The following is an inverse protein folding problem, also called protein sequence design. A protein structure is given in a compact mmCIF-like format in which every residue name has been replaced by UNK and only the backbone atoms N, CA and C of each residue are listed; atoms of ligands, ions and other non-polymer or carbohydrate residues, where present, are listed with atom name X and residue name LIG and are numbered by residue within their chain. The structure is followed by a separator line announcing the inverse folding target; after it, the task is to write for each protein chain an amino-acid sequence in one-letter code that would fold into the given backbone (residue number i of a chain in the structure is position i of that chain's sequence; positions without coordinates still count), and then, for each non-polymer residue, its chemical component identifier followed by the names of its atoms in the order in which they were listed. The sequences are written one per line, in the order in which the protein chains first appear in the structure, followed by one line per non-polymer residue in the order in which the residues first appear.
data_IF_676087553126
#
_entry.id   IF_676087553126
#
_cell.length_a   1.000
_cell.length_b   1.000
_cell.length_c   1.000
_cell.angle_alpha   90.00
_cell.angle_beta   90.00
_cell.angle_gamma   90.00
#
_symmetry.space_group_name_H-M   'P 1'
#
loop_
_entity.id
_entity.type
_entity.pdbx_description
1 polymer ?
#
# COMPACT_ATOMS: atom_id res chain seq x y z
N UNK A 1 -2.59 13.89 11.44
CA UNK A 1 -1.62 12.51 11.19
C UNK A 1 -2.26 11.59 12.66
N UNK A 2 -2.90 11.57 13.96
CA UNK A 2 -3.11 10.96 14.80
C UNK A 2 -4.27 9.97 14.84
N UNK A 3 -5.35 10.35 14.13
CA UNK A 3 -6.75 9.89 14.53
C UNK A 3 -6.31 8.37 13.64
N UNK A 4 -6.21 8.40 12.14
CA UNK A 4 -5.74 7.01 11.55
C UNK A 4 -5.45 5.90 12.63
N UNK A 5 -3.66 6.25 12.94
CA UNK A 5 -3.42 5.28 13.53
C UNK A 5 -3.70 4.85 14.94
N UNK A 6 -4.52 5.69 16.03
CA UNK A 6 -5.78 5.54 16.91
C UNK A 6 -6.78 4.57 16.50
N UNK A 7 -7.30 5.19 15.63
CA UNK A 7 -8.24 3.93 14.83
C UNK A 7 -8.04 2.65 14.43
N UNK A 8 -7.11 2.31 14.02
CA UNK A 8 -6.34 1.15 13.68
C UNK A 8 -6.11 0.48 14.70
N UNK A 9 -4.89 1.11 15.73
CA UNK A 9 -4.74 0.52 17.02
C UNK A 9 -6.31 0.04 17.70
N UNK A 10 -7.00 0.73 17.68
CA UNK A 10 -8.16 0.59 18.69
C UNK A 10 -8.80 -1.22 18.14
N UNK A 11 -8.98 -1.10 16.89
CA UNK A 11 -9.60 -1.95 15.87
C UNK A 11 -8.69 -3.51 15.87
N UNK A 12 -7.75 -3.19 15.48
CA UNK A 12 -6.56 -4.44 15.88
C UNK A 12 -6.44 -4.82 17.28
N UNK A 13 -6.42 -4.25 18.41
CA UNK A 13 -6.23 -4.70 19.99
C UNK A 13 -7.55 -5.40 20.41
N UNK A 14 -8.96 -4.99 19.39
CA UNK A 14 -10.28 -5.72 19.90
C UNK A 14 -10.14 -7.37 19.35
N UNK A 15 -9.24 -7.63 18.39
CA UNK A 15 -8.94 -8.63 17.75
C UNK A 15 -9.51 -8.95 16.25
N UNK A 16 -9.79 -7.80 15.70
CA UNK A 16 -10.42 -7.31 14.42
C UNK A 16 -9.17 -7.30 13.63
N UNK A 17 -9.51 -7.80 12.16
CA UNK A 17 -8.53 -7.27 11.22
C UNK A 17 -8.93 -6.31 10.81
N UNK A 18 -8.26 -5.57 9.98
CA UNK A 18 -8.85 -4.37 9.17
C UNK A 18 -8.45 -4.42 7.82
N UNK A 19 -9.39 -3.71 6.70
CA UNK A 19 -9.54 -3.96 5.36
C UNK A 19 -9.84 -2.29 5.31
N UNK A 20 -8.55 -1.95 5.10
CA UNK A 20 -8.82 -0.39 4.44
C UNK A 20 -8.84 0.10 3.27
N UNK A 21 -9.40 0.82 3.09
CA UNK A 21 -9.57 1.24 1.38
C UNK A 21 -10.07 3.01 2.26
N UNK A 22 -8.73 3.76 1.38
CA UNK A 22 -9.28 5.36 0.62
C UNK A 22 -10.76 5.45 -0.01
N UNK A 23 -11.49 7.01 -0.13
CA UNK A 23 -12.62 7.21 -0.10
C UNK A 23 -12.50 7.33 -1.68
N UNK A 24 -11.40 7.83 -2.47
CA UNK A 24 -11.28 7.97 -3.55
C UNK A 24 -10.51 6.62 -4.75
N UNK A 25 -10.71 5.58 -4.23
CA UNK A 25 -11.09 4.05 -4.57
C UNK A 25 -12.24 3.82 -5.30
N UNK A 26 -11.89 3.52 -7.11
CA UNK A 26 -12.86 2.49 -7.67
C UNK A 26 -12.30 1.46 -7.85
N UNK A 27 -13.79 0.52 -8.27
CA UNK A 27 -13.46 -0.80 -8.03
C UNK A 27 -14.74 -1.83 -9.06
N UNK A 28 -13.61 -2.35 -9.92
CA UNK A 28 -14.13 -3.17 -10.83
C UNK A 28 -14.71 -4.94 -10.77
N UNK A 29 -13.77 -4.81 -9.44
CA UNK A 29 -14.24 -6.43 -8.93
C UNK A 29 -14.70 -6.14 -7.25
N UNK A 30 -15.03 -7.68 -6.35
CA UNK A 30 -15.25 -7.13 -5.00
C UNK A 30 -13.94 -7.09 -4.24
N UNK A 31 -14.00 -6.03 -3.21
CA UNK A 31 -13.10 -5.44 -2.21
C UNK A 31 -12.27 -6.73 -1.53
N UNK A 32 -13.17 -7.35 -0.80
CA UNK A 32 -12.61 -8.31 -0.28
C UNK A 32 -11.64 -9.63 -0.67
N UNK A 33 -10.95 -9.49 -2.22
CA UNK A 33 -10.68 -10.41 -3.46
C UNK A 33 -9.23 -10.35 -2.71
N UNK A 34 -9.43 -8.95 -1.90
CA UNK A 34 -7.73 -8.70 -1.48
C UNK A 34 -7.19 -8.87 -0.02
N UNK A 35 -8.09 -9.68 0.52
CA UNK A 35 -8.47 -10.46 2.24
C UNK A 35 -7.51 -11.90 1.54
N UNK A 36 -6.86 -11.87 2.66
CA UNK A 36 -6.31 -13.86 2.61
C UNK A 36 -7.38 -14.79 3.00
N UNK A 37 -7.83 -15.58 2.52
CA UNK A 37 -8.41 -16.58 2.79
C UNK A 37 -8.24 -17.30 3.54
N UNK A 38 -8.72 -18.51 4.19
CA UNK A 38 -8.30 -19.49 5.27
C UNK A 38 -7.05 -20.52 5.65
N UNK A 39 -6.54 -20.60 3.91
CA UNK A 39 -5.48 -20.97 3.49
C UNK A 39 -4.39 -20.21 3.60
N UNK A 40 -4.46 -19.40 3.10
CA UNK A 40 -3.16 -18.13 2.58
C UNK A 40 -3.10 -17.14 4.20
N UNK A 41 -4.18 -17.06 4.82
CA UNK A 41 -4.01 -16.11 5.97
C UNK A 41 -2.89 -17.00 7.26
N UNK A 42 -2.96 -17.89 7.13
CA UNK A 42 -1.48 -18.21 8.21
C UNK A 42 0.06 -17.91 7.61
N UNK A 43 0.17 -17.20 6.62
CA UNK A 43 1.18 -17.34 5.66
C UNK A 43 1.52 -15.74 5.39
N UNK A 44 0.64 -14.90 6.27
CA UNK A 44 0.49 -13.40 5.61
C UNK A 44 0.08 -12.39 6.72
N UNK A 45 0.60 -11.60 7.55
CA UNK A 45 0.13 -10.55 8.42
C UNK A 45 -0.59 -9.59 7.81
N UNK A 46 -0.19 -9.04 6.69
CA UNK A 46 0.11 -7.68 5.89
C UNK A 46 -0.32 -7.86 4.33
N UNK A 47 -1.16 -7.37 3.73
CA UNK A 47 -1.51 -7.52 2.68
C UNK A 47 -1.56 -5.79 2.35
N UNK A 48 -0.93 -5.12 1.41
CA UNK A 48 -0.47 -3.74 0.67
C UNK A 48 -0.68 -3.78 -0.67
N UNK A 49 -1.45 -2.44 -1.27
CA UNK A 49 -0.87 -1.89 -2.31
C UNK A 49 0.09 -1.33 -2.34
N UNK A 50 0.74 -0.97 -3.35
CA UNK A 50 2.26 -0.29 -3.49
C UNK A 50 2.10 1.00 -4.26
N UNK A 51 2.96 2.05 -3.89
CA UNK A 51 2.87 3.44 -3.78
C UNK A 51 3.70 3.63 -5.19
N UNK A 52 3.10 4.47 -6.17
CA UNK A 52 2.88 4.64 -7.52
C UNK A 52 4.02 4.74 -8.44
N UNK A 53 5.16 3.93 -7.97
CA UNK A 53 6.51 3.11 -8.40
C UNK A 53 6.47 2.11 -9.08
N UNK A 54 6.85 2.20 -10.47
CA UNK A 54 6.12 0.39 -11.80
C UNK A 54 7.62 -0.10 -10.50
N UNK A 55 6.72 -1.31 -10.46
CA UNK A 55 7.79 -2.94 -10.36
C UNK A 55 8.32 -3.65 -11.46
N UNK A 56 7.46 -3.19 -13.05
CA UNK A 56 8.05 -3.42 -14.27
C UNK A 56 9.26 -2.70 -14.90
N UNK A 57 9.83 -1.50 -14.10
CA UNK A 57 11.22 -1.21 -14.24
C UNK A 57 12.37 -2.11 -14.70
N UNK A 58 13.33 -2.22 -15.15
CA UNK A 58 14.37 -3.01 -15.52
C UNK A 58 15.01 -2.92 -14.42
N UNK A 59 15.18 -2.32 -13.37
CA UNK A 59 15.83 -2.06 -12.13
C UNK A 59 15.37 -3.10 -10.84
N UNK A 60 15.77 -3.81 -9.90
CA UNK A 60 15.59 -3.63 -8.46
C UNK A 60 14.77 -3.41 -7.95
N UNK A 61 13.49 -3.59 -7.08
CA UNK A 61 12.67 -2.80 -6.90
C UNK A 61 13.37 -2.67 -5.72
N UNK A 62 14.33 -3.62 -4.79
CA UNK A 62 14.95 -3.52 -3.69
C UNK A 62 15.86 -2.57 -3.50
N UNK A 63 16.23 -2.03 -5.08
CA UNK A 63 18.10 -1.18 -4.52
C UNK A 63 17.37 0.59 -5.32
N UNK A 64 16.64 0.78 -5.24
CA UNK A 64 15.73 2.09 -5.44
C UNK A 64 16.79 3.11 -4.01
N UNK A 65 17.33 3.78 -4.48
CA UNK A 65 18.44 5.19 -3.34
C UNK A 65 17.25 6.10 -3.06
N UNK A 66 16.05 6.14 -3.71
CA UNK A 66 14.89 6.97 -3.15
C UNK A 66 13.72 6.08 -2.27
N UNK A 67 14.10 4.86 -1.89
CA UNK A 67 13.07 3.59 -1.06
C UNK A 67 13.44 4.43 0.13
N UNK A 68 12.77 4.16 1.10
CA UNK A 68 13.06 4.20 2.64
C UNK A 68 13.60 2.71 3.23
N UNK A 69 14.54 1.91 2.73
CA UNK A 69 15.15 0.58 3.25
C UNK A 69 14.96 -0.37 2.31
N UNK A 70 15.95 -1.24 2.21
CA UNK A 70 15.80 -2.28 1.06
C UNK A 70 14.73 -3.52 1.28
N UNK A 71 13.70 -4.22 2.28
CA UNK A 71 13.26 -4.69 3.20
C UNK A 71 11.72 -5.00 1.99
N UNK A 72 10.87 -3.70 1.61
CA UNK A 72 10.00 -3.42 1.44
C UNK A 72 9.26 -2.54 0.30
N UNK A 73 9.38 -2.90 -0.37
CA UNK A 73 8.64 -1.75 -1.57
C UNK A 73 7.78 -0.50 -1.07
N UNK A 74 8.11 0.61 -1.59
CA UNK A 74 6.87 2.02 -0.66
C UNK A 74 5.87 1.19 -1.30
N UNK A 75 5.06 1.17 0.01
CA UNK A 75 3.57 0.85 -0.19
C UNK A 75 2.77 1.58 -0.04
N UNK A 76 1.54 1.66 -0.59
CA UNK A 76 -0.07 2.43 -0.51
C UNK A 76 -0.78 2.29 0.95
N UNK A 77 -0.99 3.30 1.75
CA UNK A 77 -1.99 3.44 2.62
C UNK A 77 -2.90 3.32 2.74
N UNK A 78 -3.47 3.56 1.11
CA UNK A 78 -5.35 3.83 0.73
C UNK A 78 -5.75 2.63 0.44
N UNK A 79 -5.09 1.88 0.26
CA UNK A 79 -5.52 -0.01 0.34
C UNK A 79 -4.72 -1.30 0.78
N UNK A 80 -5.05 -1.65 1.99
CA UNK A 80 -4.33 -2.68 2.67
C UNK A 80 -5.31 -3.33 3.10
N UNK A 81 -5.10 -4.24 3.83
CA UNK A 81 -5.24 -5.33 4.98
C UNK A 81 -4.71 -6.04 5.66
N UNK A 82 -4.79 -5.80 6.82
CA UNK A 82 -3.93 -5.93 8.42
C UNK A 82 -4.88 -6.99 9.09
N UNK A 83 -3.90 -8.40 9.37
CA UNK A 83 -4.11 -8.75 10.40
C UNK A 83 -3.95 -8.74 11.74
N UNK A 84 -4.88 -8.70 12.84
CA UNK A 84 -4.49 -8.20 14.20
C UNK A 84 -3.56 -9.39 15.14
N UNK A 85 -2.36 -9.26 14.98
CA UNK A 85 -1.58 -9.25 15.89
C UNK A 85 -0.72 -8.20 16.63
N UNK A 86 0.02 -9.18 17.91
CA UNK A 86 0.45 -7.88 18.62
C UNK A 86 1.66 -7.32 17.87
N UNK A 87 2.26 -7.68 16.65
CA UNK A 87 2.88 -7.08 15.68
C UNK A 87 2.84 -6.07 15.13
N UNK A 88 1.39 -6.30 14.30
CA UNK A 88 0.69 -5.37 13.94
C UNK A 88 0.43 -4.45 14.41
N UNK A 89 -0.23 -4.68 15.80
CA UNK A 89 -0.42 -3.22 17.16
C UNK A 89 0.70 -2.40 17.08
N UNK A 90 2.37 -3.31 17.47
CA UNK A 90 2.64 -2.71 17.72
C UNK A 90 3.48 -1.85 16.54
N UNK A 91 3.50 -1.80 15.23
CA UNK A 91 3.46 -0.81 14.19
C UNK A 91 2.82 0.27 14.31
N UNK A 92 1.49 0.23 14.56
CA UNK A 92 0.36 1.26 14.59
C UNK A 92 0.47 2.29 16.22
N UNK A 93 1.43 1.62 17.07
CA UNK A 93 2.09 2.13 18.13
C UNK A 93 2.89 3.03 18.72
N UNK A 94 4.01 2.43 17.63
CA UNK A 94 5.13 3.27 17.48
C UNK A 94 4.80 4.21 16.72
N UNK A 95 4.35 3.87 15.30
CA UNK A 95 3.57 5.36 14.86
C UNK A 95 2.96 6.38 15.55
N UNK A 96 2.05 5.90 16.64
CA UNK A 96 1.27 6.87 17.29
C UNK A 96 2.22 7.53 18.06
N UNK A 97 2.89 6.90 19.16
CA UNK A 97 3.98 7.85 19.52
C UNK A 97 5.16 8.28 18.86
N UNK A 98 5.36 8.34 17.78
CA UNK A 98 6.54 9.37 16.43
C UNK A 98 5.19 10.88 16.38
N UNK A 99 3.95 10.38 16.40
CA UNK A 99 2.75 11.28 15.84
C UNK A 99 2.70 12.18 16.97
N UNK A 100 2.54 11.87 18.34
CA UNK A 100 2.29 12.14 19.71
C UNK A 100 3.65 13.36 20.39
N UNK A 101 4.82 13.04 19.71
CA UNK A 101 5.92 13.31 20.50
C UNK A 101 5.67 15.06 19.94
N UNK A 102 6.44 15.82 21.30
CA UNK A 102 6.04 17.38 21.39
C UNK A 102 6.67 17.85 20.27
N UNK A 103 6.23 19.19 19.90
CA UNK A 103 6.92 20.15 18.90
C UNK A 103 8.39 20.06 19.19
N UNK A 104 8.59 20.58 20.02
CA UNK A 104 10.24 20.72 21.00
C UNK A 104 11.09 20.12 20.82
N UNK A 105 10.47 18.34 20.49
CA UNK A 105 11.11 17.09 20.27
C UNK A 105 11.57 16.66 18.93
N UNK A 106 10.22 17.18 18.18
CA UNK A 106 9.69 16.96 16.53
C UNK A 106 11.30 17.27 15.61
N UNK A 107 11.98 18.67 15.83
CA UNK A 107 13.18 18.04 15.35
C UNK A 107 13.72 17.27 15.15
N UNK A 108 13.99 16.40 15.79
CA UNK A 108 14.56 14.83 15.67
C UNK A 108 13.25 13.81 15.06
N UNK A 109 12.17 14.16 14.03
CA UNK A 109 11.20 13.62 13.31
C UNK A 109 12.07 13.19 12.64
N UNK A 110 12.11 11.82 11.76
CA UNK A 110 12.92 11.33 10.98
C UNK A 110 11.92 11.96 9.51
N UNK A 111 12.53 12.57 8.38
CA UNK A 111 11.62 12.96 7.27
C UNK A 111 11.08 12.14 6.71
N UNK A 112 10.87 10.63 6.82
CA UNK A 112 10.33 9.81 6.62
C UNK A 112 8.73 9.93 7.24
N UNK A 113 8.15 10.20 8.74
CA UNK A 113 6.86 10.13 9.02
C UNK A 113 6.24 11.22 9.40
N UNK A 114 6.20 11.78 7.91
CA UNK A 114 5.36 13.24 7.28
C UNK A 114 3.88 12.21 7.24
N UNK A 115 3.63 11.44 7.12
CA UNK A 115 2.32 11.36 7.06
C UNK A 115 2.58 9.46 7.55
N UNK A 116 1.29 8.66 7.35
CA UNK A 116 0.91 7.33 7.67
C UNK A 116 1.61 6.37 6.80
N UNK A 117 1.71 6.50 5.53
CA UNK A 117 2.31 6.03 4.20
C UNK A 117 3.46 5.87 4.49
N UNK A 118 3.86 7.35 4.60
CA UNK A 118 5.66 7.18 4.94
C UNK A 118 6.39 6.57 5.85
N UNK A 119 5.35 6.81 6.82
CA UNK A 119 5.74 6.41 8.32
C UNK A 119 5.75 5.08 8.67
N UNK A 120 5.17 4.40 7.68
CA UNK A 120 4.63 2.34 7.36
C UNK A 120 5.79 2.29 6.79
N UNK A 121 6.14 2.32 5.80
CA UNK A 121 7.04 2.32 4.61
C UNK A 121 8.75 2.63 5.59
N UNK A 122 8.72 3.35 6.71
CA UNK A 122 9.77 3.50 7.37
C UNK A 122 9.88 2.12 8.46
N UNK A 123 8.74 2.05 9.30
CA UNK A 123 8.80 0.99 9.98
C UNK A 123 8.67 -0.49 9.42
N UNK A 124 8.45 -0.59 8.90
CA UNK A 124 8.39 -1.78 7.91
C UNK A 124 9.89 -2.50 7.29
N UNK A 125 10.87 -1.06 7.08
CA UNK A 125 12.13 -1.46 6.78
C UNK A 125 13.06 -1.09 7.99
N UNK A 126 12.67 -1.23 8.70
CA UNK A 126 13.51 -1.34 9.98
C UNK A 126 13.66 -2.52 10.41
N UNK A 127 13.68 -3.84 9.82
CA UNK A 127 13.83 -5.11 9.93
C UNK A 127 12.69 -5.57 10.20
N UNK A 128 11.97 -5.41 10.30
CA UNK A 128 10.44 -6.27 11.48
C UNK A 128 9.69 -6.64 9.94
N UNK A 129 9.68 -6.45 9.07
CA UNK A 129 8.86 -6.94 7.74
C UNK A 129 9.81 -8.09 6.68
N UNK A 130 8.93 -8.92 6.06
CA UNK A 130 9.57 -9.45 4.52
C UNK A 130 8.25 -9.32 3.50
N UNK A 131 9.03 -9.66 2.67
CA UNK A 131 7.69 -9.71 1.36
C UNK A 131 7.68 -11.29 1.34
N UNK A 132 6.15 -11.41 1.16
CA UNK A 132 6.02 -13.14 0.76
C UNK A 132 5.18 -13.19 -0.18
N UNK A 133 4.96 -14.31 -1.01
CA UNK A 133 4.47 -14.59 -1.92
C UNK A 133 2.51 -14.68 -1.96
N UNK A 134 2.36 -15.03 -3.43
CA UNK A 134 2.74 -14.35 -4.38
C UNK A 134 3.16 -12.89 -4.86
N UNK A 135 5.11 -13.10 -5.45
CA UNK A 135 4.60 -11.92 -5.99
C UNK A 135 4.27 -10.91 -6.68
N UNK A 136 4.33 -9.63 -6.87
CA UNK A 136 3.77 -8.97 -8.31
C UNK A 136 4.51 -8.89 -9.20
N UNK A 137 3.80 -9.01 -10.65
CA UNK A 137 4.96 -9.21 -12.03
C UNK A 137 5.80 -7.82 -11.31
N UNK A 138 6.93 -8.24 -12.26
CA UNK A 138 8.02 -7.41 -11.97
C UNK A 138 9.21 -7.54 -10.35
N UNK A 139 8.34 -8.11 -9.43
CA UNK A 139 9.25 -8.62 -8.31
C UNK A 139 9.40 -9.81 -8.08
N UNK A 140 11.08 -10.02 -8.88
CA UNK A 140 10.91 -11.72 -8.27
C UNK A 140 11.89 -12.35 -7.09
N UNK A 141 11.68 -13.50 -7.15
CA UNK A 141 12.12 -14.16 -5.96
C UNK A 141 13.33 -13.93 -5.33
N UNK A 142 14.45 -14.03 -6.20
CA UNK A 142 15.69 -13.83 -6.35
C UNK A 142 15.94 -12.31 -5.36
N UNK A 143 15.41 -11.35 -6.18
CA UNK A 143 15.50 -9.69 -5.89
C UNK A 143 15.25 -9.48 -4.21
N UNK A 144 14.17 -10.53 -3.69
CA UNK A 144 13.37 -10.31 -2.26
C UNK A 144 14.80 -10.31 -0.77
N UNK A 145 14.87 -9.27 -0.56
CA UNK A 145 16.24 -9.71 0.58
C UNK A 145 15.68 -10.28 1.68
N UNK A 146 16.12 -11.52 2.27
CA UNK A 146 16.71 -12.17 3.55
C UNK A 146 16.66 -11.07 4.49
N UNK A 147 15.75 -10.28 5.11
CA UNK A 147 16.41 -10.02 6.74
C UNK A 147 17.13 -10.71 7.42
N UNK A 148 18.31 -10.21 7.50
CA UNK A 148 19.26 -10.56 8.60
C UNK A 148 18.73 -10.44 9.81
N UNK A 149 17.39 -11.36 10.67
CA UNK A 149 17.07 -11.30 11.80
C UNK A 149 18.10 -12.32 12.93
N UNK A 150 17.90 -11.49 13.87
CA UNK A 150 18.78 -11.96 14.81
C UNK A 150 17.12 -12.15 15.93
N UNK A 151 17.70 -13.83 16.12
CA UNK A 151 16.15 -14.13 16.68
C UNK A 151 14.88 -13.87 17.28
N UNK A 152 14.84 -12.35 17.65
CA UNK A 152 13.73 -11.85 18.80
C UNK A 152 12.84 -11.12 18.17
N UNK A 153 13.09 -10.80 16.99
CA UNK A 153 12.07 -9.72 16.40
C UNK A 153 11.12 -10.42 15.39
N UNK A 154 9.86 -10.19 15.35
CA UNK A 154 8.83 -10.94 15.06
C UNK A 154 8.75 -10.03 13.11
N UNK A 155 8.84 -10.83 12.11
CA UNK A 155 8.94 -11.10 11.16
C UNK A 155 7.80 -10.69 10.48
N UNK A 156 7.15 -9.94 9.89
CA UNK A 156 5.88 -9.59 9.68
C UNK A 156 6.04 -10.18 8.18
N UNK A 157 4.47 -10.78 7.93
CA UNK A 157 5.10 -11.21 6.54
C UNK A 157 3.67 -10.49 5.36
N UNK A 158 4.42 -9.36 4.95
CA UNK A 158 4.09 -8.78 3.96
C UNK A 158 3.69 -9.44 2.39
N UNK A 159 2.67 -9.44 2.07
CA UNK A 159 1.96 -9.36 0.52
C UNK A 159 1.96 -8.03 -0.20
N UNK A 160 2.44 -8.17 -1.03
CA UNK A 160 2.35 -7.12 -2.18
C UNK A 160 1.14 -7.33 -3.47
N UNK A 161 0.27 -6.61 -3.39
CA UNK A 161 -0.62 -6.48 -4.35
C UNK A 161 -0.20 -6.23 -6.17
N UNK A 162 -0.53 -6.39 -6.63
CA UNK A 162 -0.14 -6.42 -8.35
C UNK A 162 -0.26 -5.34 -8.90
N UNK A 163 0.12 -4.72 -8.96
CA UNK A 163 0.34 -2.79 -9.59
C UNK A 163 -0.79 -3.13 -11.13
N UNK A 164 -1.02 -4.21 -11.71
CA UNK A 164 -1.56 -3.80 -12.86
C UNK A 164 -2.97 -4.27 -12.28
N UNK A 165 -3.29 -5.26 -11.12
CA UNK A 165 -4.31 -5.95 -10.81
C UNK A 165 -5.18 -4.28 -9.80
N UNK A 166 -4.33 -3.75 -9.09
CA UNK A 166 -4.53 -2.84 -8.26
C UNK A 166 -3.61 -1.76 -7.98
N UNK A 167 -4.40 -0.85 -9.11
CA UNK A 167 -3.38 0.48 -9.70
C UNK A 167 -3.40 1.60 -8.15
N UNK A 168 -1.84 1.86 -8.27
CA UNK A 168 -2.25 3.69 -7.73
C UNK A 168 -2.77 4.44 -8.99
N UNK A 169 -3.18 5.67 -9.33
CA UNK A 169 -3.21 6.52 -9.46
C UNK A 169 -2.01 7.56 -10.59
N UNK A 170 -1.19 7.20 -9.76
CA UNK A 170 0.22 7.92 -10.78
C UNK A 170 0.74 6.97 -11.79
N UNK A 171 0.22 5.95 -11.39
CA UNK A 171 0.72 4.56 -12.42
C UNK A 171 0.05 4.96 -13.53
N UNK A 172 -1.88 5.13 -13.50
CA UNK A 172 -2.59 5.20 -14.63
C UNK A 172 -2.35 6.58 -15.28
N UNK A 173 -1.76 7.51 -14.87
CA UNK A 173 -1.16 9.04 -15.55
C UNK A 173 -0.47 8.95 -15.81
N UNK A 174 1.01 8.67 -15.36
CA UNK A 174 2.13 9.47 -15.72
C UNK A 174 3.20 7.69 -16.31
N UNK A 175 2.39 6.79 -16.47
CA UNK A 175 2.82 5.82 -17.08
C UNK A 175 1.52 5.04 -17.68
N UNK A 176 0.61 5.69 -18.41
CA UNK A 176 -0.46 5.15 -19.01
C UNK A 176 -0.10 3.66 -20.05
N UNK A 177 0.86 4.08 -20.98
CA UNK A 177 1.48 3.29 -21.80
C UNK A 177 1.59 2.35 -21.42
N UNK A 178 2.66 1.67 -20.40
CA UNK A 178 2.94 0.72 -19.83
C UNK A 178 2.03 -0.32 -18.91
N UNK A 179 1.37 0.70 -18.04
CA UNK A 179 0.26 0.36 -17.07
C UNK A 179 -0.84 -0.75 -18.40
N UNK A 180 -1.43 -0.22 -19.52
CA UNK A 180 -2.05 -0.57 -20.71
C UNK A 180 -1.52 -1.91 -21.39
N UNK A 181 -0.33 -1.92 -21.08
CA UNK A 181 0.49 -2.89 -21.91
C UNK A 181 0.73 -4.28 -20.89
N UNK A 182 0.37 -4.01 -19.50
CA UNK A 182 0.68 -5.03 -18.61
C UNK A 182 -0.79 -5.42 -17.95
N UNK A 183 -1.98 -4.47 -18.68
CA UNK A 183 -3.16 -5.17 -18.38
C UNK A 183 -3.51 -5.89 -19.55
N UNK A 184 -3.22 -5.59 -20.81
CA UNK A 184 -3.61 -6.61 -21.62
C UNK A 184 -3.00 -7.90 -21.34
N UNK A 185 -1.49 -8.00 -20.64
CA UNK A 185 -1.23 -9.48 -20.60
C UNK A 185 -1.77 -9.90 -19.51
N UNK A 186 -2.27 -8.92 -18.50
CA UNK A 186 -2.87 -9.75 -17.00
C UNK A 186 -4.52 -10.40 -17.86
N UNK A 187 -5.18 -9.94 -18.86
CA UNK A 187 -6.33 -10.11 -19.39
C UNK A 187 -6.04 -11.37 -20.07
N UNK A 188 -4.95 -11.63 -20.96
CA UNK A 188 -4.33 -12.71 -21.44
C UNK A 188 -4.09 -13.60 -20.95
N UNK A 189 -4.01 -13.29 -19.82
CA UNK A 189 -3.71 -14.66 -18.47
C UNK A 189 -5.21 -15.31 -17.84
N UNK A 190 -6.28 -14.47 -17.86
CA UNK A 190 -7.52 -15.03 -17.42
C UNK A 190 -7.60 -13.61 -16.34
N UNK A 191 -6.88 -12.74 -15.81
CA UNK A 191 -6.97 -11.90 -14.57
C UNK A 191 -7.40 -10.72 -15.40
N UNK A 192 -7.81 -9.82 -14.44
CA UNK A 192 -8.47 -8.68 -14.85
C UNK A 192 -7.99 -7.36 -13.80
N UNK A 193 -8.14 -6.01 -13.76
CA UNK A 193 -8.19 -5.01 -12.77
C UNK A 193 -9.04 -5.28 -12.06
N UNK A 194 -9.01 -5.51 -10.49
CA UNK A 194 -9.54 -5.23 -9.52
C UNK A 194 -10.24 -3.84 -9.09
N UNK A 195 -9.25 -3.20 -8.94
CA UNK A 195 -9.46 -1.72 -8.45
C UNK A 195 -8.30 -1.05 -8.82
N UNK A 196 -9.01 0.58 -8.99
CA UNK A 196 -7.45 1.61 -8.86
C UNK A 196 -7.82 3.14 -7.25
N UNK A 197 -6.82 2.93 -7.19
CA UNK A 197 -7.10 4.10 -5.76
C UNK A 197 -6.29 5.30 -6.51
N UNK A 198 -6.96 6.55 -6.48
CA UNK A 198 -6.83 8.00 -7.24
C UNK A 198 -6.00 8.79 -6.40
N UNK A 199 -5.04 8.28 -5.91
CA UNK A 199 -4.18 9.34 -4.56
C UNK A 199 -2.95 9.79 -5.94
N UNK A 200 -2.99 10.83 -6.84
CA UNK A 200 -2.51 11.90 -7.52
C UNK A 200 -2.49 13.27 -7.39
N UNK A 201 -1.20 14.00 -7.71
CA UNK A 201 -0.77 15.12 -7.30
C UNK A 201 -2.26 16.25 -7.51
N UNK A 202 -2.42 16.79 -6.70
CA UNK A 202 -4.03 17.89 -6.64
C UNK A 202 -3.37 19.00 -7.35
N UNK A 203 -2.10 19.28 -7.18
CA UNK A 203 -1.20 20.46 -7.45
C UNK A 203 -1.38 20.80 -9.17
N UNK A 204 -1.59 19.43 -9.71
CA UNK A 204 -1.22 19.64 -11.51
C UNK A 204 -2.38 19.58 -11.81
N UNK A 205 -3.56 18.64 -11.22
CA UNK A 205 -4.81 18.26 -12.13
C UNK A 205 -5.84 18.29 -10.64
N UNK A 206 -6.90 18.16 -10.28
CA UNK A 206 -7.64 18.32 -9.37
C UNK A 206 -8.43 16.77 -9.59
N UNK A 207 -9.13 16.49 -8.43
CA UNK A 207 -9.23 14.71 -8.66
C UNK A 207 -10.65 14.39 -9.64
N UNK A 208 -11.44 16.05 -9.17
CA UNK A 208 -12.76 15.53 -10.58
C UNK A 208 -12.03 15.94 -11.66
N UNK A 209 -11.22 16.65 -12.30
CA UNK A 209 -10.77 16.90 -14.23
C UNK A 209 -9.96 15.15 -13.69
N UNK A 210 -9.14 15.09 -13.07
CA UNK A 210 -8.31 13.68 -13.62
C UNK A 210 -9.00 12.69 -13.61
N UNK A 211 -10.43 12.24 -13.16
CA UNK A 211 -11.36 11.47 -13.03
C UNK A 211 -12.03 11.59 -14.60
N UNK A 212 -11.97 12.66 -15.23
CA UNK A 212 -13.36 13.17 -16.40
C UNK A 212 -12.18 12.59 -17.77
N UNK A 213 -10.60 12.52 -17.41
CA UNK A 213 -9.59 12.72 -18.45
C UNK A 213 -9.61 11.60 -18.20
N UNK A 214 -9.98 10.49 -17.34
CA UNK A 214 -10.29 9.01 -17.77
C UNK A 214 -11.21 8.69 -17.52
N UNK A 215 -12.49 9.34 -17.95
CA UNK A 215 -13.73 9.05 -18.56
C UNK A 215 -14.01 8.08 -17.02
N UNK A 216 -13.90 8.78 -15.72
CA UNK A 216 -14.46 7.97 -15.04
C UNK A 216 -15.38 9.28 -14.40
N UNK A 217 -16.66 8.78 -14.17
CA UNK A 217 -17.38 9.47 -13.90
C UNK A 217 -17.94 9.57 -11.70
N UNK A 218 -18.00 10.50 -11.34
CA UNK A 218 -18.23 11.06 -9.95
C UNK A 218 -19.48 10.90 -9.11
N UNK A 219 -19.71 10.46 -8.20
CA UNK A 219 -20.65 10.71 -7.49
C UNK A 219 -21.36 11.60 -6.82
N UNK A 220 -22.26 12.80 -7.26
CA UNK A 220 -22.13 13.52 -6.17
C UNK A 220 -22.67 13.52 -4.84
N UNK A 221 -22.99 14.61 -4.09
CA UNK A 221 -23.49 14.58 -2.69
C UNK A 221 -24.71 13.69 -2.38
N UNK A 222 -26.00 13.70 -3.91
CA UNK A 222 -26.77 13.17 -3.74
C UNK A 222 -27.16 11.61 -4.28
N UNK A 223 -25.71 10.96 -4.73
CA UNK A 223 -25.24 9.93 -5.38
C UNK A 223 -25.65 9.94 -6.65
N UNK A 224 -25.55 11.29 -7.47
CA UNK A 224 -25.93 11.05 -8.69
C UNK A 224 -24.36 11.02 -9.88
N UNK A 225 -24.24 10.10 -10.61
CA UNK A 225 -23.32 10.30 -11.84
C UNK A 225 -22.87 11.91 -12.28
N UNK A 226 -22.38 12.40 -12.01
CA UNK A 226 -21.73 13.80 -12.73
C UNK A 226 -20.52 13.88 -14.06
N UNK A 227 -21.17 14.06 -15.00
CA UNK A 227 -20.12 14.29 -16.21
C UNK A 227 -19.15 15.69 -15.96
#
# INVERSE_FOLDING_TARGET
MRERPKFFMKILSAGLDILMIDADTIWWQNPFSIVPDSHDRPAVDIVYSTDAREFYQDHDAFRDVWRRGPFVPPICNGIFWMKSTTATISLWKDMLAIFETPWYKAFFRPKGFQDDQRGMDVLLNHGRAQVVAPFPEGIHEDQVPTAAISSSDAVLKVRLLDQTSIANGQLLMNRQSRYAENLAKLRKSGGDRIAAHFNWDTTVVSKEDGAKELGLVLLDENGRCVN
#
